data_IF_006415567229
#
_entry.id   IF_006415567229
#
_cell.length_a   1.000
_cell.length_b   1.000
_cell.length_c   1.000
_cell.angle_alpha   90.00
_cell.angle_beta   90.00
_cell.angle_gamma   90.00
#
_symmetry.space_group_name_H-M   'P 1'
#
loop_
_entity.id
_entity.type
_entity.pdbx_description
1 polymer ?
#
# COMPACT_ATOMS: atom_id res chain seq x y z
N UNK A 1 -67.64 -1.21 25.46
CA UNK A 1 -67.14 -2.42 25.20
C UNK A 1 -65.70 -2.44 25.22
N UNK A 2 -65.25 -2.97 26.70
CA UNK A 2 -64.68 -4.67 26.80
C UNK A 2 -62.67 -3.94 27.27
N UNK A 3 -62.74 -3.52 28.17
CA UNK A 3 -61.78 -3.67 28.84
C UNK A 3 -61.66 -5.27 29.29
N UNK A 4 -60.49 -5.53 29.19
CA UNK A 4 -59.87 -6.88 29.77
C UNK A 4 -58.05 -6.78 30.10
N UNK A 5 -57.80 -7.03 31.54
CA UNK A 5 -56.34 -6.72 31.81
C UNK A 5 -56.17 -8.10 31.79
N UNK A 6 -54.41 -8.32 31.64
CA UNK A 6 -53.92 -10.04 31.85
C UNK A 6 -52.39 -9.56 33.13
N UNK A 7 -52.77 -9.56 33.94
CA UNK A 7 -51.65 -10.12 34.77
C UNK A 7 -51.09 -11.45 34.55
N UNK A 8 -49.73 -11.91 34.50
CA UNK A 8 -49.45 -12.75 34.73
C UNK A 8 -47.89 -12.40 35.34
N UNK A 9 -47.36 -13.03 36.31
CA UNK A 9 -45.48 -13.46 36.81
C UNK A 9 -44.96 -14.08 35.95
N UNK A 10 -43.82 -13.96 35.93
CA UNK A 10 -42.37 -15.24 36.59
C UNK A 10 -41.16 -14.34 36.44
N UNK A 11 -41.05 -13.87 37.65
CA UNK A 11 -39.98 -13.36 38.13
C UNK A 11 -38.83 -14.38 37.89
N UNK A 12 -38.34 -14.89 37.20
CA UNK A 12 -36.82 -15.75 36.96
C UNK A 12 -35.62 -14.94 37.47
N UNK A 13 -34.82 -15.19 38.71
CA UNK A 13 -34.22 -14.59 39.30
C UNK A 13 -32.83 -15.10 38.51
N UNK A 14 -32.36 -14.36 37.76
CA UNK A 14 -31.33 -15.33 37.37
C UNK A 14 -29.85 -14.44 38.17
N UNK A 15 -29.70 -15.56 38.71
CA UNK A 15 -27.78 -15.57 39.59
C UNK A 15 -26.66 -15.18 38.75
N UNK A 16 -26.99 -13.80 38.29
CA UNK A 16 -25.76 -13.62 37.00
C UNK A 16 -24.15 -13.46 38.14
N UNK A 17 -23.93 -14.80 38.10
CA UNK A 17 -22.37 -14.77 37.90
C UNK A 17 -21.43 -13.79 37.65
N UNK A 18 -21.36 -12.44 38.14
CA UNK A 18 -20.63 -11.53 37.76
C UNK A 18 -19.13 -12.05 37.19
N UNK A 19 -19.16 -12.56 36.50
CA UNK A 19 -17.55 -13.24 36.13
C UNK A 19 -16.68 -11.49 35.82
N UNK A 20 -15.68 -11.14 36.74
CA UNK A 20 -15.06 -10.09 36.63
C UNK A 20 -13.93 -10.25 35.43
N UNK A 21 -14.50 -9.51 34.20
CA UNK A 21 -13.57 -9.43 33.26
C UNK A 21 -12.55 -8.25 33.70
N UNK A 22 -11.36 -9.25 33.91
CA UNK A 22 -10.08 -8.78 34.39
C UNK A 22 -10.23 -7.87 32.66
N UNK A 23 -10.44 -6.82 32.61
CA UNK A 23 -9.75 -5.80 31.74
C UNK A 23 -8.67 -5.61 31.42
N UNK A 24 -7.95 -6.59 30.17
CA UNK A 24 -6.57 -6.83 29.96
C UNK A 24 -6.26 -5.25 30.18
N UNK A 25 -4.43 -5.08 30.67
CA UNK A 25 -4.37 -3.88 31.09
C UNK A 25 -4.14 -3.21 29.73
N UNK A 26 -4.55 -2.15 29.19
CA UNK A 26 -4.74 -1.37 28.44
C UNK A 26 -3.25 -0.94 27.79
N UNK A 27 -2.83 -1.48 26.51
CA UNK A 27 -1.08 -1.27 26.38
C UNK A 27 -1.02 0.16 25.97
N UNK A 28 0.09 0.92 26.65
CA UNK A 28 0.28 2.36 26.51
C UNK A 28 0.36 2.61 24.91
N UNK A 29 1.46 1.89 24.28
CA UNK A 29 1.83 1.87 23.06
C UNK A 29 0.17 1.75 22.19
N UNK A 30 -0.81 1.05 21.74
CA UNK A 30 -1.99 1.16 21.39
C UNK A 30 -2.41 1.95 21.53
N UNK A 31 -2.91 2.40 22.64
CA UNK A 31 -3.43 3.86 23.36
C UNK A 31 -2.82 5.23 22.49
N UNK A 32 -1.45 5.29 22.06
CA UNK A 32 -0.53 6.17 21.05
C UNK A 32 -1.33 6.33 19.67
N UNK A 33 -1.07 4.75 19.90
CA UNK A 33 -1.68 4.38 18.42
C UNK A 33 -2.81 4.82 17.75
N UNK A 34 -3.61 4.17 18.27
CA UNK A 34 -5.01 5.03 18.96
C UNK A 34 -5.18 6.36 18.67
N UNK A 35 -5.18 7.23 19.45
CA UNK A 35 -4.80 8.79 19.73
C UNK A 35 -4.67 9.44 17.94
N UNK A 36 -3.43 8.58 17.25
CA UNK A 36 -3.01 8.90 15.72
C UNK A 36 -3.89 8.79 14.92
N UNK A 37 -4.45 7.51 14.91
CA UNK A 37 -5.90 7.56 14.05
C UNK A 37 -6.90 7.95 14.07
N UNK A 38 -6.57 8.42 15.61
CA UNK A 38 -8.36 9.00 15.99
C UNK A 38 -8.23 10.34 14.96
N UNK A 39 -6.82 10.72 15.14
CA UNK A 39 -6.40 12.50 14.44
C UNK A 39 -6.74 12.67 12.82
N UNK A 40 -6.13 11.49 12.37
CA UNK A 40 -6.21 10.85 11.08
C UNK A 40 -7.30 11.02 10.92
N UNK A 41 -8.69 10.09 10.92
CA UNK A 41 -10.12 10.02 10.91
C UNK A 41 -10.55 11.31 10.89
N UNK A 42 -10.10 12.34 11.98
CA UNK A 42 -10.94 13.78 12.51
C UNK A 42 -10.17 14.65 11.00
N UNK A 43 -9.07 14.32 10.83
CA UNK A 43 -8.68 15.35 9.61
C UNK A 43 -9.57 14.93 8.48
N UNK A 44 -9.59 13.71 8.09
CA UNK A 44 -10.46 13.15 7.07
C UNK A 44 -11.66 13.39 6.81
N UNK A 45 -12.57 13.48 8.29
CA UNK A 45 -14.03 13.74 8.39
C UNK A 45 -13.84 15.44 7.93
N UNK A 46 -13.27 16.23 8.41
CA UNK A 46 -13.22 17.91 8.36
C UNK A 46 -12.96 18.13 6.62
N UNK A 47 -12.00 17.17 6.19
CA UNK A 47 -11.89 17.42 4.70
C UNK A 47 -13.10 17.11 3.86
N UNK A 48 -13.47 16.21 4.08
CA UNK A 48 -14.87 15.85 3.85
C UNK A 48 -16.14 16.81 3.94
N UNK A 49 -16.31 17.23 5.48
CA UNK A 49 -17.43 18.28 5.19
C UNK A 49 -17.29 19.15 4.51
N UNK A 50 -15.38 19.84 4.57
CA UNK A 50 -15.50 21.07 3.39
C UNK A 50 -15.89 20.76 2.00
N UNK A 51 -15.43 19.30 1.55
CA UNK A 51 -15.51 19.03 0.20
C UNK A 51 -17.35 19.16 0.13
N UNK A 52 -17.95 18.71 0.63
CA UNK A 52 -19.48 18.96 0.51
C UNK A 52 -20.00 20.04 0.83
N UNK A 53 -19.40 21.10 1.60
CA UNK A 53 -19.97 21.93 1.25
C UNK A 53 -19.61 22.63 -0.48
N UNK A 54 -18.21 22.54 -0.97
CA UNK A 54 -17.71 23.31 -2.03
C UNK A 54 -18.63 22.50 -3.07
N UNK A 55 -19.40 21.35 -2.72
CA UNK A 55 -20.24 20.87 -3.87
C UNK A 55 -21.10 21.18 -3.65
N UNK A 56 -21.96 21.75 -2.76
CA UNK A 56 -22.94 22.66 -2.98
C UNK A 56 -23.26 23.84 -3.34
N UNK A 57 -21.55 24.70 -3.46
CA UNK A 57 -21.39 25.91 -4.22
C UNK A 57 -21.47 25.33 -5.45
N UNK A 58 -20.60 24.76 -5.99
CA UNK A 58 -20.54 24.51 -7.58
C UNK A 58 -21.50 23.74 -8.17
N UNK A 59 -22.78 23.52 -7.26
CA UNK A 59 -23.87 22.84 -7.73
C UNK A 59 -24.61 24.08 -7.81
N UNK A 60 -24.85 25.32 -6.70
CA UNK A 60 -25.76 25.96 -7.30
C UNK A 60 -25.34 27.27 -8.32
N UNK A 61 -23.63 27.35 -8.59
CA UNK A 61 -23.38 27.75 -9.62
C UNK A 61 -23.65 27.17 -10.61
N UNK A 62 -23.74 26.10 -11.32
CA UNK A 62 -24.14 25.39 -12.25
C UNK A 62 -25.73 25.49 -12.84
N UNK A 63 -26.29 25.73 -11.80
CA UNK A 63 -27.86 25.78 -11.70
C UNK A 63 -28.28 27.46 -12.25
N UNK A 64 -27.23 28.46 -11.85
CA UNK A 64 -27.18 29.77 -11.98
C UNK A 64 -26.81 29.94 -13.38
N UNK A 65 -25.75 29.11 -14.05
CA UNK A 65 -25.10 28.92 -15.56
C UNK A 65 -26.11 28.19 -16.30
N UNK A 66 -27.62 27.55 -15.77
CA UNK A 66 -28.28 26.46 -16.38
C UNK A 66 -27.60 25.79 -17.26
N UNK A 67 -26.93 25.40 -16.70
CA UNK A 67 -25.79 23.75 -16.74
C UNK A 67 -26.37 22.75 -16.12
N UNK A 68 -27.92 22.18 -16.68
CA UNK A 68 -28.59 21.05 -15.83
C UNK A 68 -27.36 19.66 -15.80
N UNK A 69 -26.65 19.35 -17.02
CA UNK A 69 -26.23 17.82 -16.85
C UNK A 69 -24.70 18.04 -15.81
N UNK A 70 -24.30 19.05 -15.98
CA UNK A 70 -23.18 19.02 -15.21
C UNK A 70 -23.76 19.45 -13.60
N UNK A 71 -24.75 19.96 -13.11
CA UNK A 71 -25.56 20.10 -11.72
C UNK A 71 -25.94 18.82 -11.47
N UNK A 72 -26.32 17.74 -12.10
CA UNK A 72 -26.99 15.99 -11.83
C UNK A 72 -25.65 15.38 -11.37
N UNK A 73 -24.24 15.84 -12.46
CA UNK A 73 -23.48 15.24 -12.32
C UNK A 73 -22.81 15.31 -10.69
N UNK A 74 -22.84 16.87 -9.85
CA UNK A 74 -22.46 16.98 -9.02
C UNK A 74 -23.43 16.26 -8.07
N UNK A 75 -24.57 16.25 -8.31
CA UNK A 75 -25.85 16.08 -7.16
C UNK A 75 -25.25 14.77 -7.20
N UNK A 76 -24.80 14.31 -7.91
CA UNK A 76 -24.53 12.43 -7.63
C UNK A 76 -23.68 12.02 -7.18
N UNK A 77 -22.66 12.85 -7.12
CA UNK A 77 -21.18 12.94 -6.53
C UNK A 77 -21.72 13.38 -4.26
N UNK A 78 -22.03 14.42 -4.22
CA UNK A 78 -22.65 14.64 -3.22
C UNK A 78 -23.69 13.53 -2.44
N UNK A 79 -24.42 12.81 -3.02
CA UNK A 79 -24.96 11.40 -2.61
C UNK A 79 -23.86 10.44 -2.28
N UNK A 80 -22.86 10.32 -3.34
CA UNK A 80 -21.40 8.90 -3.51
C UNK A 80 -21.18 9.64 -1.93
N UNK A 81 -20.46 11.00 -1.59
CA UNK A 81 -19.56 11.11 -1.10
C UNK A 81 -20.66 11.01 0.64
N UNK A 82 -21.98 11.22 0.62
CA UNK A 82 -22.95 11.03 1.84
C UNK A 82 -22.85 9.35 2.26
N UNK A 83 -22.96 9.03 1.02
CA UNK A 83 -23.09 7.20 1.30
C UNK A 83 -21.88 6.92 1.97
N UNK A 84 -20.45 6.82 0.96
CA UNK A 84 -19.47 6.42 1.03
C UNK A 84 -18.68 6.95 2.27
N UNK A 85 -18.31 8.12 2.48
CA UNK A 85 -18.01 8.90 3.25
C UNK A 85 -16.40 8.56 3.09
N UNK A 86 -15.99 8.30 1.98
CA UNK A 86 -14.44 8.45 1.44
C UNK A 86 -14.43 9.14 -0.04
N UNK A 87 -12.91 9.23 -0.12
CA UNK A 87 -12.54 9.98 -1.12
C UNK A 87 -11.61 9.50 -1.85
N UNK A 88 -11.32 8.91 -3.08
CA UNK A 88 -10.56 8.11 -3.70
C UNK A 88 -10.27 8.58 -5.23
N UNK A 89 -9.04 8.63 -5.50
CA UNK A 89 -8.44 8.60 -7.23
C UNK A 89 -9.45 8.14 -8.67
N UNK A 90 -9.76 6.76 -7.78
CA UNK A 90 -10.63 5.93 -9.21
C UNK A 90 -11.87 6.62 -8.89
N UNK A 91 -12.55 7.51 -8.32
CA UNK A 91 -13.83 7.23 -8.03
C UNK A 91 -13.95 9.01 -9.06
N UNK A 92 -12.68 9.56 -9.63
CA UNK A 92 -13.02 10.72 -10.61
C UNK A 92 -13.73 10.69 -11.52
N UNK A 93 -14.80 11.81 -11.92
CA UNK A 93 -15.64 12.27 -12.43
C UNK A 93 -14.74 12.56 -13.47
N UNK A 94 -15.18 12.32 -14.75
CA UNK A 94 -14.53 12.63 -16.21
C UNK A 94 -15.21 14.33 -16.73
N UNK A 95 -16.30 14.54 -16.41
CA UNK A 95 -16.72 15.87 -16.48
C UNK A 95 -17.97 15.97 -15.61
N UNK A 96 -18.40 16.99 -15.15
CA UNK A 96 -17.53 18.58 -15.16
C UNK A 96 -16.30 18.59 -14.82
N UNK A 97 -15.26 19.18 -15.93
CA UNK A 97 -13.79 19.68 -15.53
C UNK A 97 -13.95 20.38 -13.86
N UNK A 98 -14.68 21.23 -13.86
CA UNK A 98 -14.93 22.08 -12.28
C UNK A 98 -15.13 21.02 -11.26
N UNK A 99 -16.16 19.67 -11.08
CA UNK A 99 -16.44 18.86 -10.23
C UNK A 99 -14.35 17.62 -10.34
N UNK A 100 -14.38 17.34 -11.55
CA UNK A 100 -12.82 16.93 -11.40
C UNK A 100 -11.80 17.44 -10.49
N UNK A 101 -11.30 18.77 -10.65
CA UNK A 101 -10.78 19.90 -10.29
C UNK A 101 -11.00 19.70 -8.77
N UNK A 102 -12.04 19.97 -8.29
CA UNK A 102 -12.24 19.78 -6.62
C UNK A 102 -12.13 18.84 -6.29
N UNK A 103 -12.49 17.35 -6.83
CA UNK A 103 -12.08 16.28 -6.42
C UNK A 103 -10.18 16.29 -6.07
N UNK A 104 -9.33 15.86 -6.77
CA UNK A 104 -7.98 16.10 -7.63
C UNK A 104 -7.86 17.18 -5.77
N UNK A 105 -8.42 18.55 -5.86
CA UNK A 105 -8.10 19.55 -4.94
C UNK A 105 -8.22 19.07 -3.58
N UNK A 106 -8.80 18.57 -3.07
CA UNK A 106 -9.80 17.70 -1.68
C UNK A 106 -8.68 16.36 -1.46
N UNK A 107 -8.84 15.65 -2.34
CA UNK A 107 -7.81 14.22 -2.19
C UNK A 107 -6.44 14.85 -1.70
N UNK A 108 -5.97 15.60 -2.95
CA UNK A 108 -4.15 15.94 -2.65
C UNK A 108 -4.22 16.71 -1.08
N UNK A 109 -5.22 17.34 -0.54
CA UNK A 109 -5.59 18.26 0.83
C UNK A 109 -5.24 17.47 1.91
N UNK A 110 -6.35 15.73 1.68
CA UNK A 110 -6.74 14.88 2.95
C UNK A 110 -5.00 13.92 2.76
N UNK A 111 -4.63 13.97 1.52
CA UNK A 111 -3.17 13.41 1.85
C UNK A 111 -1.94 14.16 2.54
N UNK A 112 -2.12 15.12 1.84
CA UNK A 112 -1.27 16.41 2.86
C UNK A 112 -1.44 16.83 4.37
N UNK A 113 -2.18 16.94 5.00
CA UNK A 113 -3.32 16.46 6.22
C UNK A 113 -2.78 15.71 7.01
N UNK A 114 -2.70 14.61 6.13
CA UNK A 114 -3.04 13.08 6.92
C UNK A 114 -1.31 12.70 6.53
N UNK A 115 -0.83 13.06 5.68
CA UNK A 115 0.77 13.14 6.28
C UNK A 115 1.32 14.15 6.92
N UNK A 116 1.01 15.62 7.65
CA UNK A 116 1.38 15.81 8.43
C UNK A 116 1.27 15.58 9.89
N UNK A 117 -0.20 14.97 10.56
CA UNK A 117 -0.32 14.33 11.23
C UNK A 117 0.37 12.98 11.66
N UNK A 118 0.82 12.19 10.60
CA UNK A 118 1.82 11.04 10.65
C UNK A 118 2.78 11.14 10.82
N UNK A 119 3.50 12.52 10.15
CA UNK A 119 5.37 13.32 10.15
C UNK A 119 5.29 13.40 12.16
N UNK A 120 4.28 14.20 12.29
CA UNK A 120 4.52 14.93 13.95
C UNK A 120 4.31 13.24 14.76
N UNK A 121 3.90 12.41 14.54
CA UNK A 121 3.62 11.30 15.48
C UNK A 121 4.61 9.98 15.41
N UNK A 122 4.71 10.19 14.10
CA UNK A 122 6.25 9.05 13.75
C UNK A 122 7.22 8.99 15.10
N UNK A 123 7.46 10.14 14.99
CA UNK A 123 8.86 10.23 16.18
C UNK A 123 8.72 9.98 17.54
N UNK A 124 7.38 10.49 18.03
CA UNK A 124 6.96 9.96 19.52
C UNK A 124 6.35 8.54 19.55
N UNK A 125 6.21 7.97 18.45
CA UNK A 125 5.94 6.24 18.95
C UNK A 125 7.63 5.76 18.77
N UNK A 126 8.59 6.07 18.02
CA UNK A 126 9.75 5.61 17.77
C UNK A 126 10.22 6.25 19.03
N UNK A 127 10.39 6.77 19.56
CA UNK A 127 10.46 7.45 21.12
C UNK A 127 10.11 6.48 22.25
N UNK A 128 8.48 6.28 22.14
CA UNK A 128 7.94 5.64 22.76
C UNK A 128 8.85 4.00 22.58
N UNK A 129 8.71 3.65 21.36
CA UNK A 129 9.06 1.95 21.10
C UNK A 129 10.71 1.81 22.17
N UNK A 130 11.37 2.81 22.37
CA UNK A 130 12.28 2.66 22.72
C UNK A 130 12.79 2.39 24.08
N UNK A 131 11.34 3.36 24.75
CA UNK A 131 11.69 3.69 26.00
C UNK A 131 10.97 2.27 26.77
N UNK A 132 9.88 1.70 26.00
CA UNK A 132 9.47 0.21 26.14
C UNK A 132 10.66 -0.83 26.18
N UNK A 133 11.53 -0.55 24.84
CA UNK A 133 12.51 -1.78 25.02
C UNK A 133 13.68 -1.72 26.41
N UNK A 134 13.91 -0.02 26.28
CA UNK A 134 14.75 -0.11 27.83
C UNK A 134 14.22 -0.49 28.82
N UNK A 135 13.36 -0.61 29.14
CA UNK A 135 12.07 -1.03 30.46
C UNK A 135 11.69 -2.28 29.77
N UNK A 136 12.47 -2.94 29.25
CA UNK A 136 12.35 -4.35 29.40
C UNK A 136 11.01 -4.96 28.88
N UNK A 137 10.01 -4.06 28.27
CA UNK A 137 8.34 -4.16 27.76
C UNK A 137 8.47 -4.68 26.44
N UNK A 138 9.11 -5.98 26.30
CA UNK A 138 9.10 -6.42 24.98
C UNK A 138 7.64 -6.31 24.01
N UNK A 139 7.12 -7.47 24.65
CA UNK A 139 5.76 -6.97 24.23
C UNK A 139 5.12 -5.87 23.79
N UNK A 140 4.99 -4.75 24.45
CA UNK A 140 4.33 -3.40 24.21
C UNK A 140 5.14 -2.80 23.24
N UNK A 141 6.96 -2.80 23.09
CA UNK A 141 7.49 -2.67 22.15
C UNK A 141 7.01 -3.17 20.87
N UNK A 142 6.73 -4.47 20.43
CA UNK A 142 6.41 -4.73 19.17
C UNK A 142 5.07 -4.03 18.77
N UNK A 143 4.24 -4.18 19.63
CA UNK A 143 3.04 -3.51 19.41
C UNK A 143 3.12 -2.28 18.79
N UNK A 144 4.11 -1.42 19.20
CA UNK A 144 4.48 -0.16 18.68
C UNK A 144 5.28 -0.23 17.64
N UNK A 145 5.57 -0.93 17.57
CA UNK A 145 6.76 -1.71 16.06
C UNK A 145 5.30 -1.99 14.64
N UNK A 146 4.53 -2.56 15.21
CA UNK A 146 3.46 -3.13 14.44
C UNK A 146 2.61 -2.22 13.96
N UNK A 147 2.44 -0.86 14.77
CA UNK A 147 2.16 0.70 14.68
C UNK A 147 2.45 1.22 13.98
N UNK A 148 3.78 1.32 13.96
CA UNK A 148 4.55 2.23 13.11
C UNK A 148 4.67 1.97 11.43
N UNK A 149 4.77 0.71 11.50
CA UNK A 149 4.92 -0.56 10.22
C UNK A 149 3.78 -0.03 9.48
N UNK A 150 2.54 -0.12 10.06
CA UNK A 150 1.00 0.32 10.25
C UNK A 150 0.68 1.81 9.82
N UNK A 151 1.61 2.40 9.99
CA UNK A 151 1.20 4.16 10.17
C UNK A 151 1.79 4.41 8.53
N UNK A 152 2.78 3.90 8.35
CA UNK A 152 3.97 4.12 7.14
C UNK A 152 3.79 3.70 6.32
N UNK A 153 3.24 2.56 6.51
CA UNK A 153 2.66 1.41 4.90
C UNK A 153 1.15 2.48 4.64
N UNK A 154 0.25 2.45 5.38
CA UNK A 154 -1.06 3.43 5.25
C UNK A 154 -0.86 4.87 4.44
N UNK A 155 0.13 5.47 4.84
CA UNK A 155 0.33 6.88 4.70
C UNK A 155 1.06 7.60 3.78
N UNK A 156 2.63 6.19 3.66
CA UNK A 156 3.35 6.64 2.44
C UNK A 156 2.77 6.73 1.22
N UNK A 157 2.85 7.59 0.41
CA UNK A 157 2.38 8.12 -0.93
C UNK A 157 3.15 6.93 -1.73
N UNK A 158 1.98 6.04 -2.28
CA UNK A 158 2.70 5.19 -3.20
C UNK A 158 2.52 6.13 -4.71
N UNK A 159 3.60 6.98 -4.95
CA UNK A 159 3.87 7.72 -6.36
C UNK A 159 3.33 6.83 -7.47
N UNK A 160 3.12 6.51 -8.11
CA UNK A 160 2.51 5.70 -9.74
C UNK A 160 3.83 6.12 -10.46
N UNK A 161 4.56 4.98 -10.33
CA UNK A 161 6.10 5.49 -11.02
C UNK A 161 6.30 5.71 -12.81
N UNK A 162 6.01 6.75 -13.11
CA UNK A 162 6.24 7.20 -14.12
C UNK A 162 7.02 5.81 -15.27
N UNK A 163 6.60 6.06 -16.33
CA UNK A 163 7.17 5.09 -17.61
C UNK A 163 8.84 5.33 -17.05
N UNK A 164 9.85 4.36 -17.25
CA UNK A 164 11.06 4.36 -17.15
C UNK A 164 11.55 4.36 -15.36
N UNK A 165 11.11 5.37 -14.71
CA UNK A 165 11.72 5.41 -13.47
C UNK A 165 12.26 3.98 -12.63
N UNK A 166 13.44 4.27 -11.93
CA UNK A 166 13.78 3.41 -11.31
C UNK A 166 13.04 3.13 -10.30
N UNK A 167 12.83 2.16 -9.65
CA UNK A 167 12.20 1.83 -8.41
C UNK A 167 12.48 0.59 -7.88
N UNK A 168 13.50 1.15 -6.54
CA UNK A 168 14.11 0.18 -5.74
C UNK A 168 13.25 -1.10 -5.50
N UNK A 169 14.54 -1.97 -5.33
CA UNK A 169 13.55 -3.19 -5.01
C UNK A 169 12.74 -3.81 -3.60
N UNK A 170 13.29 -2.52 -3.17
CA UNK A 170 12.54 -2.28 -1.30
C UNK A 170 11.47 -1.82 -1.01
N UNK A 171 11.51 -0.31 -2.24
CA UNK A 171 10.24 0.17 -2.31
C UNK A 171 8.90 -0.77 -2.83
N UNK A 172 9.08 -1.63 -3.76
CA UNK A 172 7.91 -2.68 -4.50
C UNK A 172 7.96 -4.01 -2.79
N UNK A 173 9.08 -3.87 -2.00
CA UNK A 173 8.60 -5.34 -1.23
C UNK A 173 7.87 -4.33 0.19
N UNK A 174 8.42 -3.03 0.42
CA UNK A 174 7.64 -2.65 1.57
C UNK A 174 6.19 -2.37 1.13
N UNK A 175 6.14 -1.92 -0.68
CA UNK A 175 4.77 -1.49 -1.07
C UNK A 175 3.62 -2.96 -0.82
N UNK A 176 4.29 -3.52 -1.20
CA UNK A 176 3.44 -5.05 -0.94
C UNK A 176 3.02 -6.06 0.09
N UNK A 177 4.88 -5.71 1.35
CA UNK A 177 3.92 -6.31 2.69
C UNK A 177 3.18 -5.25 3.42
N UNK A 178 3.35 -3.93 3.40
CA UNK A 178 1.48 -3.20 3.76
C UNK A 178 0.29 -3.13 3.46
N UNK A 179 0.13 -3.02 2.49
CA UNK A 179 -0.73 -2.81 1.74
C UNK A 179 -0.81 -3.33 0.22
N UNK A 180 -1.13 -4.96 -0.20
CA UNK A 180 -1.30 -5.89 -0.92
C UNK A 180 -2.48 -5.18 -2.24
N UNK A 181 -3.53 -4.36 -2.00
CA UNK A 181 -4.19 -4.21 -2.81
C UNK A 181 -4.16 -2.85 -3.19
N UNK A 182 -3.13 -1.82 -2.71
CA UNK A 182 -2.92 -0.85 -3.30
C UNK A 182 -1.82 -0.50 -4.13
N UNK A 183 -0.49 -1.86 -3.25
CA UNK A 183 0.21 -1.69 -4.92
C UNK A 183 0.18 -2.91 -5.36
N UNK A 184 -0.90 -3.52 -6.01
CA UNK A 184 -1.48 -3.85 -6.81
C UNK A 184 -1.78 -3.11 -8.01
N UNK A 185 -2.54 -2.46 -7.24
CA UNK A 185 -2.98 -1.09 -8.41
C UNK A 185 -2.18 0.23 -8.86
N UNK A 186 -1.39 0.14 -7.82
CA UNK A 186 -0.05 1.01 -8.01
C UNK A 186 1.40 0.10 -9.21
N UNK A 187 1.71 -0.45 -9.29
CA UNK A 187 2.82 -1.28 -10.05
C UNK A 187 1.94 -2.83 -10.77
N UNK A 188 0.99 -3.18 -10.40
CA UNK A 188 0.73 -4.47 -11.36
C UNK A 188 0.16 -4.01 -12.80
N UNK A 189 0.41 -4.62 -13.77
CA UNK A 189 0.69 -5.01 -15.00
C UNK A 189 1.67 -3.28 -15.68
N UNK A 190 1.99 -2.67 -14.39
CA UNK A 190 3.38 -1.71 -15.26
C UNK A 190 4.44 -1.64 -15.72
N UNK A 191 5.00 -1.23 -16.94
CA UNK A 191 6.46 -1.74 -17.24
C UNK A 191 7.40 -0.78 -16.26
N UNK A 192 8.12 -1.33 -15.20
CA UNK A 192 8.70 -0.89 -14.56
C UNK A 192 10.30 -1.14 -15.00
N UNK A 193 11.35 -0.32 -13.94
CA UNK A 193 12.69 -0.73 -13.56
C UNK A 193 12.89 -1.03 -12.22
N UNK A 194 13.33 -2.01 -12.20
CA UNK A 194 13.40 -2.48 -10.40
C UNK A 194 14.81 -2.61 -10.40
N UNK A 195 15.34 -1.91 -9.23
CA UNK A 195 16.80 -1.92 -9.16
C UNK A 195 17.02 -2.80 -7.86
N UNK A 196 18.08 -3.54 -7.72
CA UNK A 196 18.23 -4.63 -6.28
C UNK A 196 19.52 -5.32 -6.55
N UNK A 197 19.92 -5.63 -5.46
CA UNK A 197 21.23 -5.99 -5.61
C UNK A 197 20.98 -8.08 -5.50
N UNK A 198 21.69 -8.93 -6.34
CA UNK A 198 21.96 -9.68 -7.11
C UNK A 198 21.44 -10.83 -5.98
N UNK A 199 20.29 -11.63 -5.33
CA UNK A 199 20.50 -12.78 -4.26
C UNK A 199 20.85 -13.96 -4.90
N UNK A 200 20.37 -14.46 -6.10
CA UNK A 200 20.79 -15.18 -6.63
C UNK A 200 20.09 -15.42 -7.92
N UNK A 201 20.10 -16.76 -8.40
CA UNK A 201 19.04 -17.23 -9.76
C UNK A 201 19.12 -18.72 -9.84
N UNK A 202 18.19 -19.30 -10.70
CA UNK A 202 17.81 -20.43 -11.11
C UNK A 202 16.77 -20.64 -12.35
N UNK A 203 16.58 -21.98 -12.75
CA UNK A 203 15.58 -22.50 -13.93
C UNK A 203 14.36 -22.09 -13.21
N UNK A 204 13.28 -21.93 -13.34
CA UNK A 204 12.45 -22.29 -12.57
C UNK A 204 11.25 -23.56 -12.88
N UNK A 205 11.62 -24.45 -11.70
CA UNK A 205 11.15 -25.18 -11.48
C UNK A 205 9.43 -26.02 -12.09
N UNK A 206 8.73 -24.68 -12.23
CA UNK A 206 7.66 -24.78 -12.56
C UNK A 206 7.54 -24.94 -14.35
N UNK A 207 8.66 -24.35 -15.10
CA UNK A 207 8.66 -23.89 -16.35
C UNK A 207 10.07 -23.79 -16.77
N UNK A 208 11.01 -25.23 -17.29
CA UNK A 208 11.67 -25.09 -17.64
C UNK A 208 12.68 -24.35 -18.73
N UNK A 209 11.45 -23.62 -19.45
CA UNK A 209 12.27 -22.33 -20.56
C UNK A 209 11.75 -21.21 -19.85
N UNK A 210 12.10 -20.99 -18.78
CA UNK A 210 11.86 -19.57 -17.93
C UNK A 210 13.01 -19.79 -17.12
N UNK A 211 14.09 -18.48 -16.78
CA UNK A 211 14.97 -18.57 -15.75
C UNK A 211 14.36 -17.48 -14.90
N UNK A 212 14.76 -17.47 -13.82
CA UNK A 212 14.52 -16.55 -12.79
C UNK A 212 15.60 -15.79 -11.97
N UNK A 213 16.06 -14.90 -11.86
CA UNK A 213 16.87 -14.13 -11.38
C UNK A 213 15.93 -13.06 -10.18
N UNK A 214 16.64 -13.68 -9.02
CA UNK A 214 16.33 -12.64 -7.48
C UNK A 214 16.87 -11.36 -6.93
N UNK A 215 16.11 -10.66 -6.85
CA UNK A 215 16.45 -8.95 -6.30
C UNK A 215 16.37 -8.49 -5.07
N UNK A 216 17.21 -8.89 -3.93
CA UNK A 216 16.97 -8.44 -2.75
C UNK A 216 16.74 -6.99 -2.94
N UNK A 217 16.24 -6.22 -1.35
CA UNK A 217 16.11 -5.37 -0.78
C UNK A 217 17.74 -4.84 -0.06
N UNK A 218 18.17 -3.62 0.37
CA UNK A 218 19.75 -3.36 0.69
C UNK A 218 19.06 -3.83 2.79
N UNK A 219 18.14 -3.95 3.04
CA UNK A 219 17.46 -4.83 4.13
C UNK A 219 17.86 -6.12 4.44
N UNK A 220 17.37 -6.79 3.21
CA UNK A 220 17.31 -8.16 3.63
C UNK A 220 16.16 -8.55 3.62
N UNK A 221 15.00 -8.16 3.29
CA UNK A 221 13.74 -8.04 3.63
C UNK A 221 12.62 -8.90 3.01
N UNK A 222 13.36 -10.11 1.85
CA UNK A 222 12.53 -10.41 0.83
C UNK A 222 13.35 -10.38 -0.35
N UNK A 223 12.94 -11.00 -1.33
CA UNK A 223 13.23 -10.57 -2.65
C UNK A 223 12.06 -10.23 -3.64
N UNK A 224 12.44 -9.28 -4.77
CA UNK A 224 11.72 -9.45 -5.88
C UNK A 224 12.03 -10.57 -7.03
N UNK A 225 11.16 -11.29 -7.67
CA UNK A 225 11.48 -12.70 -8.37
C UNK A 225 11.21 -12.03 -9.94
N UNK A 226 12.23 -11.44 -10.85
CA UNK A 226 12.31 -11.48 -12.15
C UNK A 226 12.49 -12.74 -13.35
N UNK A 227 11.77 -12.72 -14.12
CA UNK A 227 11.14 -13.56 -14.97
C UNK A 227 11.58 -13.31 -16.25
N UNK A 228 12.46 -14.29 -16.72
CA UNK A 228 12.72 -14.21 -18.13
C UNK A 228 12.48 -15.33 -19.21
N UNK A 229 12.08 -14.83 -19.86
CA UNK A 229 12.23 -16.38 -21.29
C UNK A 229 13.60 -16.42 -21.76
N UNK A 230 13.80 -17.76 -21.75
CA UNK A 230 14.55 -18.52 -22.47
C UNK A 230 14.70 -18.35 -24.09
N UNK A 231 13.69 -18.06 -24.78
CA UNK A 231 13.63 -17.84 -26.13
C UNK A 231 13.93 -16.69 -26.24
N UNK A 232 14.32 -15.23 -25.44
CA UNK A 232 14.83 -14.46 -25.75
C UNK A 232 16.50 -13.97 -25.41
N UNK A 233 16.59 -14.87 -24.54
CA UNK A 233 18.04 -15.04 -23.82
C UNK A 233 18.56 -16.20 -23.63
N UNK A 234 19.72 -15.74 -23.24
CA UNK A 234 20.51 -17.67 -23.20
C UNK A 234 21.41 -17.43 -21.86
N UNK A 235 21.50 -18.27 -20.82
CA UNK A 235 21.86 -18.04 -19.51
C UNK A 235 23.24 -19.29 -19.04
N UNK A 236 24.32 -18.60 -18.96
CA UNK A 236 25.31 -19.69 -18.76
C UNK A 236 26.01 -19.33 -17.36
N UNK A 237 26.01 -20.24 -16.63
CA UNK A 237 26.71 -20.27 -15.60
C UNK A 237 28.08 -20.48 -15.66
N UNK A 238 28.73 -19.40 -15.17
CA UNK A 238 30.45 -18.89 -15.07
C UNK A 238 30.83 -19.79 -13.51
N UNK A 239 31.84 -20.90 -13.63
CA UNK A 239 32.44 -21.14 -11.99
C UNK A 239 34.31 -20.17 -12.38
N UNK A 240 34.32 -19.07 -11.63
CA UNK A 240 35.55 -18.38 -11.33
C UNK A 240 36.33 -19.31 -10.61
N UNK A 241 37.81 -18.74 -10.26
CA UNK A 241 38.66 -19.77 -9.68
C UNK A 241 39.04 -19.85 -8.72
N UNK A 242 37.69 -18.98 -7.77
CA UNK A 242 37.36 -18.74 -6.64
C UNK A 242 36.18 -19.86 -5.95
N UNK A 243 35.78 -20.76 -7.05
CA UNK A 243 33.89 -21.41 -7.07
C UNK A 243 32.85 -20.02 -7.30
N UNK A 244 33.06 -18.60 -7.20
CA UNK A 244 31.97 -17.99 -6.80
C UNK A 244 31.50 -17.98 -8.39
N UNK A 245 30.35 -18.32 -8.56
CA UNK A 245 29.13 -18.33 -10.08
C UNK A 245 28.64 -17.02 -10.03
N UNK A 246 28.89 -16.88 -11.30
CA UNK A 246 28.47 -15.72 -12.29
C UNK A 246 27.39 -16.27 -13.49
N UNK A 247 26.78 -15.49 -13.29
CA UNK A 247 25.52 -15.53 -14.66
C UNK A 247 25.78 -14.88 -16.03
N UNK A 248 26.13 -15.27 -16.83
CA UNK A 248 26.61 -15.00 -18.08
C UNK A 248 24.91 -14.88 -18.74
N UNK A 249 24.24 -13.54 -19.07
CA UNK A 249 23.12 -13.53 -19.77
C UNK A 249 23.43 -12.71 -21.41
N UNK A 250 23.19 -13.82 -22.20
CA UNK A 250 23.10 -12.78 -23.67
C UNK A 250 21.91 -12.81 -24.42
N UNK A 251 21.85 -12.11 -25.46
CA UNK A 251 20.86 -11.99 -26.25
C UNK A 251 20.59 -13.53 -27.37
N UNK A 252 19.63 -14.27 -27.46
CA UNK A 252 19.05 -15.29 -27.91
C UNK A 252 19.94 -15.46 -29.32
N UNK A 253 19.94 -14.18 -30.20
CA UNK A 253 20.22 -14.11 -31.53
C UNK A 253 21.81 -14.32 -31.50
N UNK A 254 22.54 -14.05 -30.38
CA UNK A 254 23.88 -13.41 -29.94
C UNK A 254 24.74 -12.11 -30.49
N UNK A 255 23.89 -11.43 -31.17
CA UNK A 255 24.40 -10.25 -31.37
C UNK A 255 24.29 -8.94 -30.41
N UNK A 256 24.06 -9.51 -29.41
CA UNK A 256 24.27 -8.26 -27.97
C UNK A 256 24.80 -8.87 -26.91
N UNK A 257 25.01 -7.64 -26.19
CA UNK A 257 26.55 -7.65 -25.15
C UNK A 257 25.63 -8.54 -24.32
N UNK A 258 27.11 -9.14 -23.63
CA UNK A 258 26.86 -10.10 -22.49
C UNK A 258 26.98 -9.66 -21.10
N UNK A 259 25.95 -9.72 -20.22
CA UNK A 259 26.04 -9.20 -19.37
C UNK A 259 26.02 -10.17 -17.97
N UNK A 260 27.09 -10.42 -17.69
CA UNK A 260 27.89 -10.72 -16.43
C UNK A 260 27.65 -10.60 -15.09
N UNK A 261 26.69 -11.26 -14.35
CA UNK A 261 25.96 -10.70 -12.74
C UNK A 261 26.66 -11.63 -11.38
N UNK A 262 26.72 -11.59 -10.99
CA UNK A 262 27.44 -12.02 -9.33
C UNK A 262 26.15 -11.43 -8.29
N UNK A 263 26.38 -12.56 -7.54
CA UNK A 263 25.71 -12.46 -6.14
C UNK A 263 25.88 -11.23 -5.24
N UNK A 264 25.08 -10.32 -5.27
CA UNK A 264 25.83 -8.96 -4.23
C UNK A 264 25.72 -7.87 -5.18
N UNK A 265 25.56 -8.10 -6.81
CA UNK A 265 26.17 -7.06 -7.76
C UNK A 265 24.59 -6.08 -7.60
N UNK A 266 24.50 -5.68 -7.70
CA UNK A 266 23.30 -4.19 -8.31
C UNK A 266 23.12 -4.24 -9.55
N UNK A 267 21.79 -4.70 -9.75
CA UNK A 267 21.15 -4.85 -11.09
C UNK A 267 19.81 -4.08 -11.54
N UNK A 268 19.83 -3.50 -12.63
CA UNK A 268 18.75 -2.94 -12.78
C UNK A 268 17.52 -3.50 -14.13
N UNK A 269 16.62 -4.37 -13.88
CA UNK A 269 15.87 -5.11 -14.48
C UNK A 269 14.29 -4.39 -14.69
N UNK A 270 14.26 -4.22 -16.01
CA UNK A 270 12.80 -3.98 -16.58
C UNK A 270 11.70 -5.14 -16.67
N UNK A 271 11.00 -4.82 -16.35
CA UNK A 271 9.65 -6.18 -16.53
C UNK A 271 8.52 -5.16 -16.42
N UNK A 272 7.23 -6.41 -16.96
CA UNK A 272 6.15 -5.99 -15.91
C UNK A 272 5.29 -6.46 -14.56
N UNK A 273 5.31 -5.61 -13.78
CA UNK A 273 4.55 -6.39 -12.34
C UNK A 273 3.85 -7.22 -11.99
N UNK A 274 3.77 -8.36 -11.76
CA UNK A 274 3.06 -9.37 -12.08
C UNK A 274 1.85 -9.12 -10.89
N UNK A 275 2.70 -8.20 -9.85
CA UNK A 275 1.79 -8.45 -8.40
C UNK A 275 2.77 -9.28 -7.52
N UNK A 276 2.08 -9.72 -6.27
CA UNK A 276 2.68 -10.55 -5.24
C UNK A 276 1.49 -11.83 -5.31
N UNK A 277 2.25 -13.30 -5.53
CA UNK A 277 1.92 -14.41 -5.36
C UNK A 277 2.89 -15.42 -4.78
N UNK A 278 2.85 -15.08 -3.54
CA UNK A 278 4.07 -15.48 -2.17
C UNK A 278 4.78 -14.39 -2.42
N UNK A 279 5.68 -14.30 -3.51
CA UNK A 279 7.01 -13.29 -3.76
C UNK A 279 6.37 -12.09 -4.92
N UNK A 280 6.79 -10.98 -4.71
CA UNK A 280 7.11 -9.91 -5.74
C UNK A 280 6.94 -10.47 -6.93
N UNK A 281 6.34 -10.56 -8.09
CA UNK A 281 6.77 -11.12 -9.38
C UNK A 281 7.06 -9.71 -10.43
N UNK A 282 7.89 -9.76 -11.65
CA UNK A 282 8.35 -9.13 -12.79
C UNK A 282 7.97 -10.52 -13.59
N UNK A 283 6.98 -9.99 -14.83
CA UNK A 283 7.48 -10.91 -15.95
C UNK A 283 7.84 -9.99 -17.04
N UNK A 284 7.83 -10.68 -18.30
CA UNK A 284 8.90 -10.52 -19.67
C UNK A 284 9.86 -9.19 -19.44
N UNK A 285 11.09 -9.92 -18.30
CA UNK A 285 12.20 -9.02 -18.00
C UNK A 285 13.13 -8.11 -19.24
N UNK A 286 13.72 -7.43 -18.93
CA UNK A 286 14.96 -7.35 -19.85
C UNK A 286 16.10 -6.85 -18.55
N UNK A 287 17.25 -6.80 -19.28
CA UNK A 287 18.26 -6.51 -18.62
C UNK A 287 18.40 -5.32 -19.19
N UNK A 288 18.93 -3.66 -18.18
CA UNK A 288 19.08 -2.58 -18.87
C UNK A 288 21.01 -2.63 -18.76
N UNK A 289 21.40 -1.59 -18.98
CA UNK A 289 22.85 -0.97 -19.14
C UNK A 289 22.70 0.13 -17.51
#
# INVERSE_FOLDING_TARGET
MKHRPFLSCLAAFTLALSTARSVPPVNLGESEALKCEEKIASVRRDVLGKYDDALGELQAALQKAADLESALAVRTERQRVTKDRTLFERDYVAEPKSLRALQVQYVTRAQELVGQVVAEALPKLIELKKSMTVAGKLDDAVAVRTAIEKLQNSHVPVARPEAGTVVPAETLLVAYSGDRVRADKTYKGQKIVVRGAVSGFRVDPADARTYQIYLASGSGSGFVQCAFSMSGFRFREEKNAFGAVTLAISAADGDGPTWRVQKGQPLDIRGVCEGLDEVVRLGRCEVLR
#
